data_IF_128325877732
#
_entry.id   IF_128325877732
#
_cell.length_a   1.000
_cell.length_b   1.000
_cell.length_c   1.000
_cell.angle_alpha   90.00
_cell.angle_beta   90.00
_cell.angle_gamma   90.00
#
_symmetry.space_group_name_H-M   'P 1'
#
loop_
_entity.id
_entity.type
_entity.pdbx_description
1 polymer ?
#
# COMPACT_ATOMS: atom_id res chain seq x y z
N UNK A 1 -10.04 2.53 -17.53
CA UNK A 1 -8.67 2.11 -16.44
C UNK A 1 -7.43 1.88 -17.69
N UNK A 2 -6.68 2.58 -17.45
CA UNK A 2 -5.12 2.21 -18.03
C UNK A 2 -4.48 0.99 -18.32
N UNK A 3 -4.20 0.95 -19.69
CA UNK A 3 -3.93 -0.23 -19.76
C UNK A 3 -2.27 -0.34 -19.33
N UNK A 4 -1.69 -1.64 -19.21
CA UNK A 4 -0.61 -1.56 -18.92
C UNK A 4 0.49 -0.69 -20.22
N UNK A 5 0.26 -0.75 -21.34
CA UNK A 5 1.61 0.33 -21.92
C UNK A 5 0.99 1.69 -21.80
N UNK A 6 -0.02 2.07 -21.28
CA UNK A 6 -0.26 3.07 -20.76
C UNK A 6 0.22 3.95 -19.36
N UNK A 7 -0.20 2.38 -18.48
CA UNK A 7 0.73 2.88 -17.25
C UNK A 7 2.48 3.00 -17.15
N UNK A 8 2.92 2.19 -18.39
CA UNK A 8 4.14 2.24 -18.81
C UNK A 8 4.53 3.59 -19.06
N UNK A 9 3.92 3.99 -20.30
CA UNK A 9 4.52 5.02 -20.81
C UNK A 9 4.94 6.39 -19.86
N UNK A 10 5.21 6.61 -18.95
CA UNK A 10 5.20 7.75 -18.24
C UNK A 10 3.98 8.10 -17.23
N UNK A 11 4.54 9.41 -16.86
CA UNK A 11 3.41 10.32 -16.74
C UNK A 11 2.34 10.71 -17.98
N UNK A 12 0.86 10.30 -18.32
CA UNK A 12 0.32 10.61 -19.35
C UNK A 12 0.44 12.20 -19.17
N UNK A 13 1.17 13.36 -20.22
CA UNK A 13 0.95 14.24 -20.15
C UNK A 13 0.48 14.87 -21.53
N UNK A 14 0.35 13.89 -22.14
CA UNK A 14 -0.93 14.50 -23.70
C UNK A 14 -1.70 13.49 -24.32
N UNK A 15 -2.56 13.30 -23.88
CA UNK A 15 -3.38 14.40 -23.15
C UNK A 15 -3.18 13.85 -21.25
N UNK A 16 -3.14 14.63 -20.51
CA UNK A 16 -3.17 14.46 -19.50
C UNK A 16 -4.08 13.79 -19.22
N UNK A 17 -4.20 12.43 -17.79
CA UNK A 17 -5.09 11.52 -17.61
C UNK A 17 -6.09 11.89 -16.87
N UNK A 18 -7.38 12.36 -17.29
CA UNK A 18 -8.52 12.89 -16.25
C UNK A 18 -8.95 12.66 -15.12
N UNK A 19 -8.95 13.21 -14.24
CA UNK A 19 -8.64 12.84 -12.67
C UNK A 19 -9.79 12.14 -12.33
N UNK A 20 -9.78 12.10 -10.73
CA UNK A 20 -10.59 11.01 -10.00
C UNK A 20 -11.02 11.29 -8.74
N UNK A 21 -12.58 11.10 -8.71
CA UNK A 21 -13.18 11.25 -7.65
C UNK A 21 -13.21 9.77 -6.30
N UNK A 22 -13.29 10.01 -5.41
CA UNK A 22 -13.05 9.22 -4.33
C UNK A 22 -13.71 7.68 -4.43
N UNK A 23 -14.32 6.83 -4.81
CA UNK A 23 -14.89 5.49 -5.08
C UNK A 23 -15.90 5.27 -3.41
N UNK A 24 -17.01 5.63 -2.93
CA UNK A 24 -17.40 5.64 -2.00
C UNK A 24 -18.31 4.33 -1.47
N UNK A 25 -18.10 3.21 -2.50
CA UNK A 25 -18.04 2.12 -2.45
C UNK A 25 -16.69 1.54 -1.43
N UNK A 26 -15.79 2.20 -2.23
CA UNK A 26 -14.76 1.83 -1.62
C UNK A 26 -13.94 2.61 -0.34
N UNK A 27 -13.50 1.61 0.85
CA UNK A 27 -12.94 2.04 2.11
C UNK A 27 -12.05 3.50 1.92
N UNK A 28 -11.80 4.02 2.48
CA UNK A 28 -11.19 5.47 2.38
C UNK A 28 -10.52 5.59 3.54
N UNK A 29 -9.40 6.08 3.58
CA UNK A 29 -7.95 6.45 4.66
C UNK A 29 -9.24 7.90 5.17
N UNK A 30 -9.13 8.00 7.17
CA UNK A 30 -9.21 9.35 7.32
C UNK A 30 -8.62 10.10 6.99
N UNK A 31 -9.05 11.27 7.42
CA UNK A 31 -8.77 12.52 7.00
C UNK A 31 -7.12 12.47 8.09
N UNK A 32 -6.38 13.29 7.55
CA UNK A 32 -5.10 13.61 8.36
C UNK A 32 -4.98 15.06 8.16
N UNK A 33 -5.64 15.85 8.96
CA UNK A 33 -5.88 17.26 9.16
C UNK A 33 -4.27 17.35 9.49
N UNK A 34 -3.14 17.43 9.11
CA UNK A 34 -2.37 18.58 9.23
C UNK A 34 -2.24 20.21 8.89
N UNK A 35 -2.64 21.10 9.37
CA UNK A 35 -2.67 22.39 9.44
C UNK A 35 -1.07 22.78 9.12
N UNK A 36 -0.66 23.11 7.62
CA UNK A 36 0.60 23.29 7.26
C UNK A 36 0.28 24.59 6.94
N UNK A 37 1.30 25.67 7.41
CA UNK A 37 1.76 26.84 7.56
C UNK A 37 1.69 27.48 5.40
N UNK A 38 1.48 28.59 5.62
CA UNK A 38 1.26 28.82 4.04
C UNK A 38 2.44 28.75 3.17
N UNK A 39 3.52 28.64 3.89
CA UNK A 39 5.23 28.18 3.05
C UNK A 39 4.76 27.12 2.70
N UNK A 40 4.41 26.08 3.54
CA UNK A 40 4.49 24.62 3.96
C UNK A 40 3.82 24.12 2.66
N UNK A 41 2.53 24.33 2.30
CA UNK A 41 1.55 25.08 1.33
C UNK A 41 2.10 25.13 -0.10
N UNK A 42 2.74 26.17 -0.52
CA UNK A 42 3.39 26.47 -1.34
C UNK A 42 4.32 24.90 -1.65
N UNK A 43 5.39 25.00 -1.10
CA UNK A 43 6.26 24.01 -0.73
C UNK A 43 5.63 22.66 -1.51
N UNK A 44 4.17 22.12 -0.96
CA UNK A 44 3.26 20.74 -1.06
C UNK A 44 3.18 20.73 -2.74
N UNK A 45 2.38 22.08 -2.67
CA UNK A 45 2.23 22.38 -4.25
C UNK A 45 3.48 22.06 -5.03
N UNK A 46 3.89 22.89 -4.99
CA UNK A 46 5.65 22.98 -5.78
C UNK A 46 6.06 21.42 -6.02
N UNK A 47 6.08 20.75 -4.80
CA UNK A 47 6.09 19.22 -4.76
C UNK A 47 5.51 18.50 -5.88
N UNK A 48 4.11 18.86 -5.81
CA UNK A 48 3.29 18.06 -6.19
C UNK A 48 3.57 18.27 -8.22
N UNK A 49 3.19 19.77 -8.32
CA UNK A 49 3.36 20.20 -9.58
C UNK A 49 4.74 20.29 -10.27
N UNK A 50 5.80 19.81 -9.67
CA UNK A 50 7.14 19.31 -10.58
C UNK A 50 7.06 18.24 -11.13
N UNK A 51 6.24 17.43 -11.07
CA UNK A 51 6.40 16.39 -11.92
C UNK A 51 5.09 16.61 -13.23
N UNK A 52 4.55 17.41 -13.24
CA UNK A 52 3.73 17.90 -14.41
C UNK A 52 4.19 19.71 -14.84
N UNK A 53 3.46 19.47 -16.72
CA UNK A 53 4.55 20.76 -17.47
C UNK A 53 3.17 21.66 -16.79
N UNK A 54 4.12 23.01 -16.09
CA UNK A 54 3.52 24.43 -15.73
C UNK A 54 2.00 24.69 -16.67
N UNK A 55 1.52 24.37 -18.05
CA UNK A 55 0.75 24.96 -18.61
C UNK A 55 -0.49 23.88 -18.44
N UNK A 56 -0.10 22.73 -17.79
CA UNK A 56 -1.53 22.39 -17.42
C UNK A 56 -2.19 22.00 -16.29
N UNK A 57 -2.30 23.32 -14.93
CA UNK A 57 -2.71 23.47 -13.94
C UNK A 57 -3.93 23.80 -13.90
N UNK A 58 -4.24 24.28 -14.91
CA UNK A 58 -5.57 24.71 -14.42
C UNK A 58 -6.72 23.90 -15.16
N UNK A 59 -6.32 22.83 -16.03
CA UNK A 59 -6.96 22.28 -16.88
C UNK A 59 -7.64 20.68 -15.90
N UNK A 60 -6.95 20.22 -15.07
CA UNK A 60 -6.67 19.12 -14.77
C UNK A 60 -8.08 19.17 -13.72
N UNK A 61 -8.67 20.52 -13.31
CA UNK A 61 -9.74 20.24 -12.07
C UNK A 61 -10.66 19.87 -12.60
N UNK A 62 -11.39 20.25 -13.58
CA UNK A 62 -12.45 19.84 -14.25
C UNK A 62 -12.96 18.66 -14.75
N UNK A 63 -11.60 17.30 -15.22
CA UNK A 63 -11.76 16.25 -15.95
C UNK A 63 -11.66 15.55 -14.59
N UNK A 64 -11.84 15.80 -13.53
CA UNK A 64 -11.92 14.61 -12.23
C UNK A 64 -13.38 14.55 -11.95
N UNK A 65 -14.40 14.88 -12.79
CA UNK A 65 -16.07 14.68 -12.75
C UNK A 65 -16.95 13.83 -13.63
N UNK A 66 -15.65 13.44 -14.81
CA UNK A 66 -16.73 12.60 -15.63
C UNK A 66 -16.24 11.09 -16.19
N UNK A 67 -14.68 10.97 -15.68
CA UNK A 67 -14.51 9.71 -15.61
C UNK A 67 -15.65 8.62 -14.70
N UNK A 68 -16.03 9.26 -14.18
CA UNK A 68 -16.92 8.33 -12.94
C UNK A 68 -18.23 8.02 -13.21
N UNK A 69 -18.06 9.05 -14.39
CA UNK A 69 -20.27 8.41 -15.23
C UNK A 69 -20.25 7.22 -15.96
N UNK A 70 -18.75 6.62 -16.40
CA UNK A 70 -18.49 5.69 -17.40
C UNK A 70 -17.72 4.44 -17.26
N UNK A 71 -17.71 3.97 -16.00
CA UNK A 71 -16.84 2.77 -16.28
C UNK A 71 -16.81 2.17 -14.82
N UNK A 72 -18.23 1.47 -14.34
CA UNK A 72 -18.16 0.38 -13.39
C UNK A 72 -17.50 -0.84 -13.07
N UNK A 73 -16.35 -0.20 -12.89
CA UNK A 73 -15.36 -1.73 -12.65
C UNK A 73 -13.94 -2.16 -13.73
N UNK A 74 -12.77 -2.60 -13.60
CA UNK A 74 -12.33 -3.35 -14.00
C UNK A 74 -10.83 -3.73 -12.76
N UNK A 75 -10.48 -5.14 -12.56
CA UNK A 75 -9.46 -6.05 -11.76
C UNK A 75 -8.24 -6.30 -12.37
N UNK A 76 -7.40 -5.94 -11.88
CA UNK A 76 -5.94 -6.87 -12.49
C UNK A 76 -4.85 -6.89 -11.68
N UNK A 77 -4.45 -8.26 -11.42
CA UNK A 77 -3.35 -8.84 -11.64
C UNK A 77 -2.96 -9.16 -13.13
N UNK A 78 -1.86 -8.80 -13.73
CA UNK A 78 -1.69 -9.25 -14.97
C UNK A 78 -0.33 -10.24 -14.57
N UNK A 79 -0.40 -11.21 -15.59
CA UNK A 79 0.12 -12.08 -16.02
C UNK A 79 1.91 -11.16 -15.94
N UNK A 80 2.90 -11.71 -15.10
CA UNK A 80 4.77 -11.39 -15.71
C UNK A 80 5.22 -11.37 -17.30
N UNK A 81 4.27 -11.82 -17.96
CA UNK A 81 4.90 -11.49 -19.33
C UNK A 81 4.30 -10.64 -20.23
N UNK A 82 2.94 -10.12 -19.31
CA UNK A 82 2.69 -8.67 -20.38
C UNK A 82 2.52 -7.48 -19.79
N UNK A 83 3.48 -7.71 -18.53
CA UNK A 83 4.61 -6.20 -18.46
C UNK A 83 5.28 -5.90 -18.96
N UNK A 84 4.88 -4.19 -19.95
CA UNK A 84 5.91 -4.44 -21.07
C UNK A 84 7.36 -3.60 -20.49
N UNK A 85 8.11 -4.73 -19.67
CA UNK A 85 9.58 -4.12 -19.07
C UNK A 85 10.61 -4.86 -19.64
N UNK A 86 11.90 -4.07 -19.96
CA UNK A 86 12.88 -4.56 -20.48
C UNK A 86 13.46 -6.24 -19.82
N UNK A 87 13.26 -5.68 -18.59
CA UNK A 87 13.84 -7.27 -17.91
C UNK A 87 12.70 -8.38 -16.54
N UNK A 88 13.06 -9.32 -16.70
CA UNK A 88 11.96 -9.98 -15.85
C UNK A 88 11.52 -9.50 -14.07
N UNK A 89 12.65 -9.06 -13.66
CA UNK A 89 13.06 -8.51 -12.79
C UNK A 89 11.93 -7.40 -12.73
N UNK A 90 12.47 -5.92 -13.33
CA UNK A 90 11.11 -5.27 -13.49
C UNK A 90 10.04 -5.36 -13.48
N UNK A 91 9.60 -6.59 -14.60
CA UNK A 91 7.69 -7.02 -14.68
C UNK A 91 7.71 -7.59 -12.99
N UNK A 92 8.31 -7.86 -12.45
CA UNK A 92 7.89 -8.80 -10.99
C UNK A 92 7.99 -7.84 -9.83
N UNK A 93 8.39 -6.81 -10.29
CA UNK A 93 8.20 -5.85 -8.94
C UNK A 93 7.10 -4.76 -9.30
N UNK A 94 7.04 -4.49 -10.71
CA UNK A 94 5.80 -4.19 -11.06
C UNK A 94 4.18 -4.76 -10.86
N UNK A 95 4.50 -6.35 -11.07
CA UNK A 95 3.22 -6.86 -10.79
C UNK A 95 2.82 -6.78 -9.00
N UNK A 96 4.17 -6.88 -8.00
CA UNK A 96 4.10 -6.76 -6.91
C UNK A 96 3.77 -5.37 -6.57
N UNK A 97 3.82 -4.58 -6.93
CA UNK A 97 3.61 -3.04 -6.85
C UNK A 97 1.69 -3.42 -7.11
N UNK A 98 1.16 -3.35 -8.53
CA UNK A 98 0.08 -3.94 -8.61
C UNK A 98 -0.89 -4.40 -7.00
N UNK A 99 -0.35 -5.80 -6.56
CA UNK A 99 -1.01 -6.54 -6.17
C UNK A 99 -1.07 -5.50 -4.54
N UNK A 100 0.02 -4.88 -4.41
CA UNK A 100 -0.05 -3.99 -2.89
C UNK A 100 -1.50 -3.16 -3.37
N UNK A 101 -1.81 -2.85 -4.52
CA UNK A 101 -3.17 -1.72 -4.98
C UNK A 101 -4.56 -2.22 -5.07
N UNK A 102 -4.12 -3.40 -5.74
CA UNK A 102 -5.47 -4.21 -5.52
C UNK A 102 -6.63 -4.40 -4.50
N UNK A 103 -7.86 -3.72 -4.86
CA UNK A 103 -8.95 -3.53 -3.83
C UNK A 103 -9.22 -4.86 -3.50
N UNK A 104 -9.52 -6.07 -3.16
CA UNK A 104 -9.06 -6.98 -2.36
C UNK A 104 -8.21 -7.15 -2.09
N UNK A 105 -7.03 -6.62 -1.94
CA UNK A 105 -5.66 -6.63 -1.04
C UNK A 105 -5.27 -5.31 0.16
N UNK A 106 -5.51 -4.24 -0.66
CA UNK A 106 -5.60 -2.66 -0.15
C UNK A 106 -6.54 -2.49 0.78
N UNK A 107 -6.04 -1.68 2.17
CA UNK A 107 -7.51 -1.24 2.66
C UNK A 107 -7.55 -0.15 2.12
N UNK A 108 -7.57 1.11 1.92
CA UNK A 108 -7.74 2.42 0.97
C UNK A 108 -6.82 2.37 -0.75
N UNK A 109 -7.27 1.99 -1.70
CA UNK A 109 -6.28 1.08 -2.62
C UNK A 109 -5.71 3.00 -3.55
N UNK A 110 -7.41 3.73 -3.37
CA UNK A 110 -7.49 4.77 -3.97
C UNK A 110 -6.22 5.84 -3.17
N UNK A 111 -6.16 5.84 -2.01
CA UNK A 111 -5.14 6.74 -1.15
C UNK A 111 -3.82 6.11 -1.20
N UNK A 112 -3.63 4.74 -1.99
CA UNK A 112 -2.03 3.92 -1.84
C UNK A 112 -2.05 3.32 -0.89
N UNK A 113 -3.19 3.05 -0.14
CA UNK A 113 -2.56 2.48 1.47
C UNK A 113 -3.09 0.87 1.61
N UNK A 114 -1.94 0.43 1.74
CA UNK A 114 -2.12 -1.24 1.67
C UNK A 114 -2.86 -1.72 2.95
N UNK A 115 -1.55 -1.04 4.19
CA UNK A 115 -2.43 -1.66 5.22
C UNK A 115 -2.13 -0.84 6.29
N UNK A 116 -2.52 -0.71 8.10
CA UNK A 116 -1.76 -0.36 8.93
C UNK A 116 -2.84 1.22 9.06
N UNK A 117 -4.42 1.61 8.39
CA UNK A 117 -4.45 2.60 8.00
C UNK A 117 -3.75 4.21 6.96
N UNK A 118 -2.13 3.68 7.51
CA UNK A 118 -1.50 4.57 6.51
C UNK A 118 -0.21 3.62 6.27
N UNK A 119 0.16 2.85 5.87
CA UNK A 119 0.92 1.83 5.50
C UNK A 119 1.02 2.23 4.29
N UNK A 120 1.83 2.94 3.08
CA UNK A 120 1.36 3.16 1.66
C UNK A 120 2.60 2.71 0.75
N UNK A 121 2.39 2.48 -0.71
CA UNK A 121 2.66 2.18 -1.38
C UNK A 121 3.72 3.11 -1.89
N UNK A 122 2.96 4.36 -2.13
CA UNK A 122 3.38 5.96 -2.41
C UNK A 122 2.76 6.56 -2.00
N UNK A 123 3.43 7.70 -1.88
CA UNK A 123 2.92 8.93 -1.24
C UNK A 123 1.51 9.41 -1.96
N UNK A 124 1.63 10.16 -3.53
CA UNK A 124 1.01 9.94 -4.53
C UNK A 124 0.79 9.30 -5.97
N UNK A 125 -0.33 9.65 -6.86
CA UNK A 125 -0.17 9.18 -7.81
C UNK A 125 1.16 9.26 -9.06
N UNK A 126 0.86 10.44 -9.25
CA UNK A 126 2.69 11.33 -9.68
C UNK A 126 3.65 10.17 -9.99
N UNK A 127 3.95 9.53 -8.38
CA UNK A 127 4.70 9.00 -8.09
C UNK A 127 4.62 7.10 -8.68
N UNK A 128 3.76 6.80 -8.59
CA UNK A 128 3.40 5.59 -9.27
C UNK A 128 3.38 5.43 -10.46
N UNK A 129 2.88 6.86 -11.25
CA UNK A 129 3.11 6.63 -12.96
C UNK A 129 4.58 6.78 -12.98
N UNK A 130 5.69 7.53 -12.80
CA UNK A 130 6.90 7.34 -12.93
C UNK A 130 7.58 6.08 -12.35
N UNK A 131 7.02 5.36 -11.14
CA UNK A 131 7.95 4.21 -10.66
C UNK A 131 7.84 3.06 -11.99
N UNK A 132 6.08 2.66 -12.36
CA UNK A 132 5.78 2.13 -13.29
C UNK A 132 6.65 2.60 -14.60
N UNK A 133 6.70 3.63 -15.40
CA UNK A 133 7.31 4.10 -16.18
C UNK A 133 9.18 3.76 -16.20
N UNK A 134 9.82 3.91 -15.33
CA UNK A 134 10.97 3.80 -14.94
C UNK A 134 11.06 1.96 -14.87
N UNK A 135 10.35 1.51 -14.21
CA UNK A 135 10.55 -0.09 -14.19
C UNK A 135 10.86 -0.41 -15.10
N UNK A 136 9.68 0.05 -16.72
CA UNK A 136 9.61 -0.55 -17.82
C UNK A 136 10.65 -0.23 -18.60
N UNK A 137 11.14 0.68 -18.00
CA UNK A 137 12.78 1.10 -19.03
C UNK A 137 13.73 1.16 -18.54
N UNK A 138 14.22 -0.11 -17.46
CA UNK A 138 15.42 -0.39 -16.51
C UNK A 138 15.71 -1.01 -17.28
N UNK A 139 17.01 -1.52 -17.18
CA UNK A 139 18.31 -2.51 -18.01
C UNK A 139 18.78 -3.02 -16.99
N UNK A 140 19.57 -4.03 -17.14
CA UNK A 140 20.31 -4.86 -15.99
C UNK A 140 21.18 -4.68 -15.53
N UNK A 141 21.58 -3.13 -16.31
CA UNK A 141 22.56 -2.16 -15.68
C UNK A 141 22.36 -1.14 -14.69
N UNK A 142 20.64 -0.50 -14.39
CA UNK A 142 20.23 0.06 -13.87
C UNK A 142 19.84 -0.67 -12.16
N UNK A 143 19.76 0.45 -11.57
CA UNK A 143 19.37 0.43 -10.23
C UNK A 143 17.89 1.84 -10.02
N UNK A 144 16.78 1.76 -9.73
CA UNK A 144 15.54 2.38 -9.48
C UNK A 144 15.66 2.58 -7.86
N UNK A 145 16.35 3.83 -7.81
CA UNK A 145 16.35 4.67 -6.63
C UNK A 145 15.25 5.05 -5.71
N UNK A 146 14.49 4.72 -4.83
CA UNK A 146 13.18 5.41 -4.45
C UNK A 146 13.40 6.32 -2.96
N UNK A 147 12.94 7.41 -2.79
CA UNK A 147 12.94 8.07 -1.41
C UNK A 147 11.47 8.23 -1.12
N UNK A 148 10.98 7.34 0.03
CA UNK A 148 9.83 7.29 0.57
C UNK A 148 8.67 7.37 -0.91
N UNK A 149 8.58 6.98 -1.82
CA UNK A 149 7.95 6.81 -2.43
C UNK A 149 8.47 7.30 -3.90
N UNK A 150 9.20 8.16 -3.61
CA UNK A 150 9.56 9.22 -4.93
C UNK A 150 10.75 8.51 -5.30
N UNK A 151 10.39 8.41 -7.41
CA UNK A 151 11.36 7.93 -7.88
C UNK A 151 12.58 8.57 -7.86
N UNK A 152 13.57 8.61 -7.47
CA UNK A 152 14.98 9.44 -7.77
C UNK A 152 15.10 9.70 -8.85
N UNK A 153 15.60 8.25 -9.26
CA UNK A 153 15.85 8.27 -10.88
C UNK A 153 16.60 6.55 -11.18
N UNK A 154 16.54 6.69 -12.39
CA UNK A 154 17.54 5.06 -12.83
C UNK A 154 19.15 5.71 -12.46
N UNK A 155 19.90 5.00 -11.87
CA UNK A 155 21.53 4.88 -11.90
C UNK A 155 22.28 4.15 -12.24
N UNK A 156 23.56 4.32 -12.90
CA UNK A 156 23.81 2.82 -13.26
C UNK A 156 24.65 1.79 -12.06
N UNK A 157 24.21 0.65 -12.74
CA UNK A 157 24.58 -0.35 -11.75
C UNK A 157 25.34 -1.42 -12.25
N UNK A 158 25.77 -2.65 -11.30
CA UNK A 158 26.02 -3.89 -12.14
C UNK A 158 24.86 -4.89 -12.37
N UNK A 159 24.83 -5.68 -13.16
CA UNK A 159 23.95 -7.13 -13.53
C UNK A 159 23.23 -7.49 -11.94
N UNK A 160 24.18 -8.18 -11.17
CA UNK A 160 23.88 -8.69 -10.18
C UNK A 160 22.95 -7.62 -8.50
N UNK A 161 23.01 -6.19 -8.79
CA UNK A 161 22.66 -5.29 -8.13
C UNK A 161 21.21 -5.42 -8.19
N UNK A 162 20.49 -4.83 -7.03
CA UNK A 162 19.53 -4.58 -6.55
C UNK A 162 18.37 -3.66 -8.16
N UNK A 163 17.36 -4.25 -8.57
CA UNK A 163 16.44 -3.44 -9.93
C UNK A 163 15.91 -2.37 -9.02
N UNK A 164 15.76 -2.09 -7.70
CA UNK A 164 15.21 -1.44 -7.22
C UNK A 164 15.76 -1.46 -5.58
N UNK A 165 15.92 0.11 -4.61
CA UNK A 165 16.64 0.53 -3.71
C UNK A 165 15.12 0.87 -3.15
N UNK A 166 15.04 0.95 -2.13
CA UNK A 166 13.34 1.84 -1.37
C UNK A 166 13.98 2.59 -0.06
N UNK A 167 13.94 3.23 0.34
CA UNK A 167 13.89 3.87 1.71
C UNK A 167 12.53 4.42 1.73
N UNK A 168 11.86 4.27 3.18
CA UNK A 168 10.67 4.35 3.55
C UNK A 168 10.82 5.24 4.64
N UNK A 169 10.40 6.42 4.70
CA UNK A 169 10.52 7.31 6.33
C UNK A 169 11.53 7.58 7.26
N UNK A 170 12.40 7.61 6.20
CA UNK A 170 13.97 7.94 6.75
C UNK A 170 13.87 8.69 7.14
N UNK A 171 13.91 9.37 8.54
CA UNK A 171 14.22 11.01 8.61
C UNK A 171 15.44 10.63 10.03
N UNK A 172 16.36 12.04 10.00
CA UNK A 172 17.60 12.57 11.36
C UNK A 172 16.44 12.33 12.41
N UNK A 173 16.92 11.41 13.79
CA UNK A 173 15.96 10.45 14.40
C UNK A 173 15.29 11.77 15.65
N UNK A 174 15.92 13.45 15.79
CA UNK A 174 15.09 14.62 16.62
C UNK A 174 14.34 14.79 15.55
N UNK A 175 13.79 14.35 14.24
CA UNK A 175 12.40 15.06 13.66
C UNK A 175 11.55 13.77 13.51
N UNK A 176 11.64 12.76 14.23
CA UNK A 176 11.13 11.27 13.71
C UNK A 176 9.99 11.09 14.73
N UNK A 177 9.15 12.21 15.49
CA UNK A 177 7.96 12.47 16.23
C UNK A 177 6.55 12.22 15.02
N UNK A 178 5.63 11.89 15.64
CA UNK A 178 4.63 11.28 14.98
C UNK A 178 3.94 13.06 13.99
N UNK A 179 4.13 13.88 14.96
CA UNK A 179 3.66 15.10 14.20
C UNK A 179 4.65 15.68 13.32
N UNK A 180 5.77 15.39 12.87
CA UNK A 180 7.00 15.68 12.71
C UNK A 180 6.23 14.68 11.25
N UNK A 181 6.48 13.70 11.60
CA UNK A 181 5.80 12.10 10.07
C UNK A 181 4.37 13.07 9.85
N UNK A 182 3.35 13.72 10.16
CA UNK A 182 2.14 14.09 9.51
C UNK A 182 2.41 15.16 8.72
N UNK A 183 3.46 16.37 9.00
CA UNK A 183 3.98 17.42 8.20
C UNK A 183 4.89 17.08 7.38
N UNK A 184 5.51 16.01 7.38
CA UNK A 184 6.46 15.68 6.32
C UNK A 184 5.97 15.26 5.18
N UNK A 185 5.00 13.81 5.54
CA UNK A 185 3.75 13.13 4.69
C UNK A 185 2.97 14.38 3.98
N UNK A 186 2.55 15.68 4.69
CA UNK A 186 1.49 16.33 3.63
C UNK A 186 2.52 17.03 2.96
N UNK A 187 3.64 17.49 2.95
CA UNK A 187 4.46 18.22 2.45
C UNK A 187 4.87 17.23 1.22
N UNK A 188 4.89 16.21 1.23
CA UNK A 188 5.12 15.42 0.05
C UNK A 188 6.85 14.94 0.38
N UNK A 189 6.93 15.26 1.03
CA UNK A 189 8.84 14.94 1.50
C UNK A 189 9.23 13.39 2.21
N UNK A 190 7.63 12.43 2.50
CA UNK A 190 7.90 10.81 3.39
C UNK A 190 6.75 10.26 3.38
N UNK A 191 6.74 9.22 3.21
CA UNK A 191 5.25 8.46 3.57
C UNK A 191 5.86 7.00 4.63
N UNK A 192 4.79 6.62 4.96
CA UNK A 192 4.82 6.13 5.97
C UNK A 192 4.59 4.30 5.09
N UNK A 193 5.71 3.19 5.02
CA UNK A 193 5.92 2.37 4.18
C UNK A 193 5.49 0.66 4.82
N UNK A 194 4.99 1.09 6.22
CA UNK A 194 5.29 0.12 7.31
C UNK A 194 6.32 -0.86 7.00
N UNK A 195 6.09 -2.10 6.76
CA UNK A 195 7.19 -3.18 6.14
C UNK A 195 6.79 -3.68 4.71
N UNK A 196 5.75 -3.88 4.66
CA UNK A 196 5.06 -4.78 3.36
C UNK A 196 4.76 -4.02 1.94
N UNK A 197 3.79 -2.39 2.68
CA UNK A 197 3.22 -1.92 1.94
C UNK A 197 4.25 -0.94 0.98
N UNK A 198 5.29 -0.11 1.91
CA UNK A 198 6.11 0.30 0.72
C UNK A 198 7.09 -0.29 0.62
N UNK A 199 7.44 -1.76 0.66
CA UNK A 199 8.38 -2.34 -0.47
C UNK A 199 7.74 -3.47 -0.73
N UNK A 200 6.79 -3.21 -1.84
CA UNK A 200 5.59 -4.10 -2.48
C UNK A 200 5.80 -5.23 -2.40
N UNK A 201 5.38 -5.90 -1.08
CA UNK A 201 5.46 -7.21 -1.02
C UNK A 201 4.49 -7.87 -0.19
N UNK A 202 3.30 -7.33 -0.01
CA UNK A 202 2.20 -7.53 0.77
C UNK A 202 1.23 -8.87 0.35
N UNK A 203 0.76 -9.74 1.19
CA UNK A 203 0.15 -11.05 0.34
C UNK A 203 -1.05 -10.96 0.91
N UNK A 204 -1.74 -10.10 1.97
CA UNK A 204 -2.96 -10.42 2.33
C UNK A 204 -2.54 -10.98 3.82
N UNK A 205 -3.84 -11.36 4.03
CA UNK A 205 -4.01 -11.49 5.79
C UNK A 205 -3.32 -12.93 6.12
N UNK A 206 -3.06 -13.64 5.13
CA UNK A 206 -2.29 -14.75 5.48
C UNK A 206 -0.74 -14.86 6.19
N UNK A 207 -0.31 -14.27 6.25
CA UNK A 207 1.32 -13.54 6.81
C UNK A 207 0.76 -13.41 8.31
N UNK A 208 -0.30 -13.27 8.85
CA UNK A 208 -0.87 -12.32 9.93
C UNK A 208 -1.60 -13.61 10.59
N UNK A 209 -2.13 -14.58 10.32
CA UNK A 209 -2.79 -15.59 10.40
C UNK A 209 -1.81 -16.56 10.67
N UNK A 210 -0.60 -17.14 9.99
CA UNK A 210 0.64 -17.95 10.39
C UNK A 210 1.27 -17.22 11.44
N UNK A 211 1.61 -16.26 11.81
CA UNK A 211 2.14 -15.47 12.52
C UNK A 211 1.42 -15.84 14.26
N UNK A 212 0.00 -14.90 13.68
CA UNK A 212 -0.75 -15.81 15.41
C UNK A 212 -0.93 -17.02 15.63
N UNK A 213 -0.83 -17.37 14.71
CA UNK A 213 -0.95 -19.12 14.79
C UNK A 213 0.43 -19.53 15.73
N UNK A 214 1.36 -19.05 15.05
CA UNK A 214 2.56 -19.33 15.82
C UNK A 214 2.78 -18.91 17.24
N UNK A 215 2.41 -18.01 17.03
CA UNK A 215 2.20 -17.11 18.52
C UNK A 215 0.98 -18.12 19.52
N UNK A 216 -0.16 -18.27 19.22
CA UNK A 216 -0.62 -19.19 20.41
C UNK A 216 -0.13 -20.59 20.42
N UNK A 217 0.18 -21.22 19.25
CA UNK A 217 0.93 -22.19 19.38
C UNK A 217 2.09 -22.43 20.76
N UNK A 218 2.75 -21.25 20.66
CA UNK A 218 3.83 -21.47 21.66
C UNK A 218 3.74 -20.85 23.00
N UNK A 219 2.49 -19.76 23.12
CA UNK A 219 1.81 -19.57 24.20
C UNK A 219 1.65 -20.64 24.75
N UNK A 220 0.88 -21.78 24.42
CA UNK A 220 0.45 -22.78 24.82
C UNK A 220 1.32 -23.55 25.54
N UNK A 221 2.59 -24.05 24.32
CA UNK A 221 4.17 -24.43 24.69
C UNK A 221 4.74 -24.20 26.11
N UNK A 222 4.90 -22.60 26.01
CA UNK A 222 5.45 -21.92 27.44
C UNK A 222 4.90 -22.02 28.68
N UNK A 223 3.38 -21.51 28.55
CA UNK A 223 2.64 -21.19 29.83
C UNK A 223 2.16 -22.48 30.27
N UNK A 224 1.30 -22.81 29.32
CA UNK A 224 0.73 -24.17 29.77
C UNK A 224 1.26 -25.52 29.79
N UNK A 225 2.16 -25.34 29.00
CA UNK A 225 3.19 -26.97 28.93
C UNK A 225 2.82 -28.02 27.68
N UNK A 226 1.63 -27.31 27.29
CA UNK A 226 0.84 -28.26 25.89
C UNK A 226 1.38 -27.95 24.48
N UNK A 227 1.31 -29.19 24.03
CA UNK A 227 1.40 -28.93 22.50
C UNK A 227 0.37 -29.07 21.52
N UNK A 228 -0.58 -29.45 22.16
CA UNK A 228 -2.19 -29.56 21.62
C UNK A 228 -3.44 -28.53 22.57
N UNK A 229 -3.75 -27.78 21.58
CA UNK A 229 -4.72 -26.40 22.74
C UNK A 229 -6.09 -27.33 22.65
N UNK A 230 -6.42 -28.06 22.12
CA UNK A 230 -7.37 -28.60 21.98
C UNK A 230 -8.10 -28.72 23.42
N UNK A 231 -9.42 -27.97 23.49
CA UNK A 231 -10.35 -28.06 24.79
C UNK A 231 -9.66 -26.82 25.43
N UNK A 232 -8.97 -26.21 24.80
CA UNK A 232 -7.92 -24.42 25.58
C UNK A 232 -8.95 -23.27 25.12
N UNK A 233 -9.05 -22.26 25.95
CA UNK A 233 -9.81 -21.21 25.87
C UNK A 233 -8.63 -20.30 25.69
N UNK A 234 -8.64 -19.67 24.28
CA UNK A 234 -8.29 -18.23 24.25
C UNK A 234 -8.77 -16.97 24.36
N UNK A 235 -8.79 -16.02 25.06
CA UNK A 235 -9.51 -14.89 25.23
C UNK A 235 -8.60 -13.34 24.48
N UNK A 236 -9.43 -13.11 24.66
CA UNK A 236 -8.70 -11.82 23.35
C UNK A 236 -9.74 -10.53 23.12
N UNK A 237 -8.75 -9.65 22.15
CA UNK A 237 -10.26 -8.60 21.97
C UNK A 237 -9.56 -7.90 20.55
N UNK A 238 -10.26 -7.30 19.71
CA UNK A 238 -10.37 -6.66 18.53
C UNK A 238 -10.17 -7.76 17.67
N UNK A 239 -11.14 -7.36 16.49
CA UNK A 239 -11.06 -7.55 14.93
C UNK A 239 -10.88 -6.84 13.91
N UNK A 240 -9.97 -5.62 13.86
CA UNK A 240 -9.62 -4.66 13.12
C UNK A 240 -8.50 -5.71 11.65
N UNK A 241 -7.78 -4.94 11.10
CA UNK A 241 -7.15 -5.56 9.63
C UNK A 241 -5.96 -6.32 10.45
N UNK A 242 -5.10 -6.66 11.54
CA UNK A 242 -4.43 -7.30 11.64
C UNK A 242 -5.03 -8.43 12.57
N UNK A 243 -5.75 -7.70 13.94
CA UNK A 243 -6.41 -8.35 14.96
C UNK A 243 -7.45 -9.50 14.77
N UNK A 244 -8.04 -9.26 13.28
CA UNK A 244 -8.87 -10.20 12.84
C UNK A 244 -8.22 -11.78 12.87
N UNK A 245 -7.24 -12.00 12.59
CA UNK A 245 -6.78 -13.07 11.84
C UNK A 245 -6.31 -13.92 12.89
N UNK A 246 -6.78 -13.59 14.66
CA UNK A 246 -6.53 -14.05 16.05
C UNK A 246 -7.92 -15.82 15.79
N UNK A 247 -8.72 -15.20 15.65
CA UNK A 247 -9.92 -16.11 15.55
C UNK A 247 -9.65 -17.52 14.21
N UNK A 248 -8.66 -17.25 13.02
CA UNK A 248 -8.46 -18.16 12.37
C UNK A 248 -6.98 -19.16 12.81
N UNK A 249 -6.33 -18.22 13.75
CA UNK A 249 -5.07 -18.82 13.94
C UNK A 249 -5.51 -19.59 15.34
N UNK A 250 -6.52 -19.26 16.34
CA UNK A 250 -7.19 -19.90 17.30
C UNK A 250 -7.56 -21.80 16.61
N UNK A 251 -8.34 -21.22 16.15
CA UNK A 251 -9.23 -22.81 15.28
C UNK A 251 -8.29 -23.67 14.34
N UNK A 252 -6.71 -22.92 13.76
CA UNK A 252 -5.89 -23.47 13.42
C UNK A 252 -5.09 -24.46 14.24
N UNK A 253 -4.77 -23.76 15.36
CA UNK A 253 -4.36 -24.11 16.89
C UNK A 253 -4.96 -24.92 17.63
N UNK A 254 -6.01 -25.69 17.28
CA UNK A 254 -7.24 -26.22 17.58
C UNK A 254 -8.08 -25.99 18.83
N UNK A 255 -7.65 -24.42 19.35
CA UNK A 255 -7.94 -23.94 20.88
C UNK A 255 -9.38 -23.67 20.17
N UNK A 256 -10.13 -22.93 21.35
CA UNK A 256 -11.41 -22.15 21.47
C UNK A 256 -11.36 -20.63 21.47
N UNK A 257 -11.59 -20.10 20.59
CA UNK A 257 -11.41 -18.23 20.32
C UNK A 257 -12.43 -17.58 21.10
N UNK A 258 -12.07 -16.53 22.22
CA UNK A 258 -13.72 -15.87 22.27
C UNK A 258 -12.50 -14.37 22.34
N UNK A 259 -12.71 -14.12 20.97
CA UNK A 259 -12.26 -12.49 20.45
C UNK A 259 -13.28 -11.25 20.60
N UNK A 260 -13.07 -10.32 21.69
CA UNK A 260 -14.13 -9.30 22.00
C UNK A 260 -14.13 -8.42 20.77
N UNK A 261 -15.05 -7.98 20.31
CA UNK A 261 -15.12 -6.30 19.25
C UNK A 261 -16.42 -5.45 19.53
N UNK A 262 -15.82 -4.23 19.47
CA UNK A 262 -16.70 -3.40 19.86
C UNK A 262 -17.65 -2.50 19.01
N UNK A 263 -16.81 -2.72 17.64
CA UNK A 263 -17.38 -2.22 16.20
C UNK A 263 -18.52 -3.15 15.68
N UNK A 264 -19.74 -2.73 15.77
CA UNK A 264 -20.78 -3.59 14.90
C UNK A 264 -20.65 -3.69 13.76
N UNK A 265 -19.19 -3.84 12.91
CA UNK A 265 -18.81 -3.46 11.24
C UNK A 265 -19.07 -5.17 10.76
N UNK A 266 -20.07 -5.44 10.09
CA UNK A 266 -20.10 -6.96 9.13
C UNK A 266 -19.13 -7.39 8.44
N UNK A 267 -18.36 -6.35 8.09
CA UNK A 267 -17.06 -6.93 6.98
C UNK A 267 -16.16 -7.72 7.04
N UNK A 268 -15.49 -8.63 8.60
CA UNK A 268 -14.71 -9.39 9.10
C UNK A 268 -15.49 -10.73 9.47
N UNK A 269 -17.00 -10.30 9.73
CA UNK A 269 -17.75 -11.78 9.94
C UNK A 269 -17.67 -12.22 8.22
N UNK A 270 -17.83 -11.81 7.83
CA UNK A 270 -17.81 -12.74 6.27
C UNK A 270 -16.63 -13.10 5.90
N UNK A 271 -15.70 -12.62 6.19
CA UNK A 271 -14.31 -13.03 5.48
C UNK A 271 -13.77 -14.82 6.50
N UNK A 272 -14.58 -15.44 6.42
CA UNK A 272 -14.75 -16.68 6.53
C UNK A 272 -14.23 -17.36 7.91
N UNK A 273 -13.62 -16.00 8.75
CA UNK A 273 -12.85 -16.01 10.40
C UNK A 273 -13.41 -16.67 11.27
N UNK A 274 -14.86 -16.11 11.56
CA UNK A 274 -15.55 -16.87 12.61
C UNK A 274 -16.59 -18.12 12.56
N UNK A 275 -16.33 -19.17 12.96
CA UNK A 275 -17.53 -20.03 12.90
C UNK A 275 -18.10 -19.63 14.74
N UNK A 276 -19.55 -19.59 14.28
CA UNK A 276 -20.45 -19.99 15.61
C UNK A 276 -20.80 -21.45 15.25
N UNK A 277 -21.05 -21.79 16.57
CA UNK A 277 -21.63 -22.89 16.87
C UNK A 277 -22.87 -22.71 17.59
#
# INVERSE_FOLDING_TARGET
>A
MASLREICAGLPLNPLPPPRKRNPELPHAPDRIAPLTTEETEIALKNALRYFPTKLHAELAAEFAQELKTYGHIYMAYPISEYPAKTKQAAAVMLMIMNNLDPQVAQFPEELVTYGGNGQVFSNWAQFWLVMHYLSQIDETQTLVMYSGHPLGLFPSLAPSPRVVITNGMVIPNHSKPEDYDRMFAMGVTMYGQMTAGSYCYIGPQGIVHGTTITVINAGRKYLKLDDLRGKVFVSSGLGGMSGAQAKAVVVANGIGVIAEVINGHRQLHLYFLRHN
#
